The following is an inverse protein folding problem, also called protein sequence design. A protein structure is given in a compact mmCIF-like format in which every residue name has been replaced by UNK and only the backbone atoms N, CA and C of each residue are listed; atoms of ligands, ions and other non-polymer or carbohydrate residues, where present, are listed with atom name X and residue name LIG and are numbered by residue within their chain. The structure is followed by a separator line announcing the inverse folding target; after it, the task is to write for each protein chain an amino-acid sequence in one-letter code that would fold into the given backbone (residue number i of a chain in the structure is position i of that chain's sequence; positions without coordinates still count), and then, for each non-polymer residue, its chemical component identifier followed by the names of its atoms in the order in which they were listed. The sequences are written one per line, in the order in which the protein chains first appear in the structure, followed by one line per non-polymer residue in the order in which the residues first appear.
data_IF_549415854097
#
_entry.id   IF_549415854097
#
_cell.length_a   1.000
_cell.length_b   1.000
_cell.length_c   1.000
_cell.angle_alpha   90.00
_cell.angle_beta   90.00
_cell.angle_gamma   90.00
#
_symmetry.space_group_name_H-M   'P 1'
#
loop_
_entity.id
_entity.type
_entity.pdbx_description
1 polymer ?
#
# COMPACT_ATOMS: atom_id res chain seq x y z
N UNK A 1 16.55 -51.03 -39.11
CA UNK A 1 17.24 -50.71 -37.85
C UNK A 1 16.70 -49.65 -37.84
N UNK A 2 15.30 -49.36 -37.25
CA UNK A 2 15.02 -49.27 -35.94
C UNK A 2 15.99 -47.94 -35.39
N UNK A 3 15.22 -46.63 -35.24
CA UNK A 3 15.17 -45.81 -33.97
C UNK A 3 14.93 -44.28 -34.87
N UNK A 4 13.78 -43.85 -34.82
CA UNK A 4 12.75 -43.49 -33.84
C UNK A 4 12.83 -42.39 -32.84
N UNK A 5 13.70 -41.44 -32.91
CA UNK A 5 13.56 -40.27 -31.95
C UNK A 5 13.21 -39.21 -32.57
N UNK A 6 11.85 -38.98 -32.40
CA UNK A 6 10.97 -37.63 -31.25
C UNK A 6 11.44 -36.45 -31.67
N UNK A 7 10.76 -35.84 -32.51
CA UNK A 7 9.90 -34.39 -32.24
C UNK A 7 10.58 -33.88 -30.50
N UNK A 8 11.62 -33.09 -30.77
CA UNK A 8 11.73 -32.21 -29.42
C UNK A 8 10.44 -30.98 -29.92
N UNK A 9 9.37 -31.67 -28.77
CA UNK A 9 8.52 -30.78 -28.71
C UNK A 9 8.83 -29.31 -27.81
N UNK A 10 9.00 -28.09 -28.62
CA UNK A 10 8.86 -27.22 -27.65
C UNK A 10 7.85 -26.87 -26.63
N UNK A 11 8.26 -27.08 -25.53
CA UNK A 11 7.08 -26.35 -24.48
C UNK A 11 7.07 -24.93 -24.82
N UNK A 12 6.30 -24.48 -25.78
CA UNK A 12 5.98 -23.09 -25.75
C UNK A 12 5.41 -22.80 -24.39
N UNK A 13 6.41 -21.97 -23.43
CA UNK A 13 6.09 -21.62 -22.22
C UNK A 13 5.17 -20.50 -22.53
N UNK A 14 3.65 -20.43 -22.23
CA UNK A 14 3.33 -19.56 -22.28
C UNK A 14 2.93 -18.79 -21.03
N UNK A 15 3.86 -17.35 -21.41
CA UNK A 15 4.46 -16.28 -20.30
C UNK A 15 2.50 -15.73 -20.36
N UNK A 16 1.57 -16.47 -19.58
CA UNK A 16 0.54 -15.17 -19.40
C UNK A 16 0.76 -14.06 -18.43
N UNK A 17 0.41 -12.95 -19.82
CA UNK A 17 0.76 -11.41 -18.92
C UNK A 17 -0.01 -11.25 -17.37
N UNK A 18 0.42 -11.91 -16.04
CA UNK A 18 -0.19 -11.36 -15.04
C UNK A 18 -0.51 -9.70 -15.02
N UNK A 19 -1.84 -9.22 -15.49
CA UNK A 19 -2.07 -7.98 -15.35
C UNK A 19 -2.02 -7.26 -14.16
N UNK A 20 -0.21 -6.63 -13.37
CA UNK A 20 -0.18 -6.17 -12.27
C UNK A 20 -1.30 -5.09 -11.86
N UNK A 21 -1.95 -5.50 -11.11
CA UNK A 21 -3.04 -4.42 -10.73
C UNK A 21 -2.52 -3.55 -9.54
N UNK A 22 -1.59 -4.21 -9.33
CA UNK A 22 -0.88 -3.10 -7.85
C UNK A 22 -0.69 -1.52 -8.62
N UNK A 23 -0.32 -1.42 -9.91
CA UNK A 23 0.29 -0.57 -10.30
C UNK A 23 -0.83 1.34 -10.45
N UNK A 24 -1.79 0.29 -10.66
CA UNK A 24 -3.28 1.12 -10.41
C UNK A 24 -3.68 1.64 -8.65
N UNK A 25 -2.70 1.60 -7.41
CA UNK A 25 -2.90 1.87 -6.12
C UNK A 25 -1.90 3.00 -5.78
N UNK A 26 -2.50 4.42 -5.54
CA UNK A 26 -1.43 5.34 -5.00
C UNK A 26 -1.61 5.42 -3.87
N UNK A 27 -0.63 5.14 -2.52
CA UNK A 27 -0.90 5.24 -1.58
C UNK A 27 -1.23 6.51 -0.83
N UNK A 28 -0.83 7.70 -1.08
CA UNK A 28 -0.73 9.01 -0.98
C UNK A 28 -2.00 9.63 -1.30
N UNK A 29 -2.69 8.71 -1.76
CA UNK A 29 -4.21 9.59 -1.99
C UNK A 29 -5.00 9.51 -0.89
N UNK A 30 -5.54 10.67 0.11
CA UNK A 30 -6.03 10.09 1.36
C UNK A 30 -4.93 11.22 2.50
N UNK A 31 -3.64 11.22 2.16
CA UNK A 31 -2.74 11.00 3.52
C UNK A 31 -3.26 12.84 3.91
N UNK A 32 -3.42 13.78 2.87
CA UNK A 32 -3.42 15.39 3.12
C UNK A 32 -5.10 15.64 3.87
N UNK A 33 -5.31 16.58 4.67
CA UNK A 33 -6.47 17.33 5.19
C UNK A 33 -7.17 16.29 6.00
N UNK A 34 -8.25 16.02 5.51
CA UNK A 34 -9.36 14.92 6.10
C UNK A 34 -9.59 13.64 5.56
N UNK A 35 -8.88 13.39 5.13
CA UNK A 35 -8.76 11.80 3.98
C UNK A 35 -8.26 10.61 5.29
N UNK A 36 -7.86 10.62 6.37
CA UNK A 36 -7.81 9.50 7.16
C UNK A 36 -6.97 7.90 6.80
N UNK A 37 -5.76 8.36 6.00
CA UNK A 37 -5.01 7.21 5.37
C UNK A 37 -3.90 7.50 5.68
N UNK A 38 -3.14 6.44 5.74
CA UNK A 38 -1.75 6.30 5.63
C UNK A 38 -0.85 5.70 4.55
N UNK A 39 0.62 5.92 4.33
CA UNK A 39 0.96 5.34 2.74
C UNK A 39 1.87 4.40 3.36
N UNK A 40 2.30 4.16 4.24
CA UNK A 40 3.15 2.32 5.19
C UNK A 40 2.82 1.57 4.49
N UNK A 41 3.78 0.35 4.40
CA UNK A 41 3.42 -0.45 4.39
C UNK A 41 2.50 -1.46 5.22
N UNK A 42 1.30 -2.48 4.68
CA UNK A 42 0.42 -2.94 5.08
C UNK A 42 0.21 -4.15 4.36
N UNK A 43 -0.06 -4.95 4.76
CA UNK A 43 -0.77 -6.94 4.01
C UNK A 43 -2.56 -6.08 4.40
N UNK A 44 -3.26 -6.99 3.15
CA UNK A 44 -4.53 -7.49 3.26
C UNK A 44 -4.90 -7.46 4.75
N UNK A 45 -5.39 -6.87 5.88
CA UNK A 45 -5.99 -7.65 7.17
C UNK A 45 -5.20 -7.37 8.20
N UNK A 46 -3.82 -7.39 7.80
CA UNK A 46 -2.72 -7.25 8.81
C UNK A 46 -2.39 -7.30 10.34
N UNK A 47 -1.91 -7.06 10.87
CA UNK A 47 -1.69 -6.53 12.37
C UNK A 47 -1.11 -5.77 12.55
N UNK A 48 -0.07 -5.39 11.67
CA UNK A 48 1.36 -4.55 11.62
C UNK A 48 0.76 -3.36 10.63
N UNK A 49 1.04 -2.27 11.07
CA UNK A 49 0.78 -0.62 9.91
C UNK A 49 2.21 -0.35 9.93
N UNK A 50 3.24 -0.51 9.18
CA UNK A 50 4.48 -0.19 9.68
C UNK A 50 4.68 1.32 8.78
N UNK A 51 4.32 2.47 9.36
CA UNK A 51 4.05 4.03 8.18
C UNK A 51 4.76 5.00 9.14
N UNK A 52 5.55 6.19 8.12
CA UNK A 52 5.88 7.43 8.65
C UNK A 52 4.88 8.07 9.49
N UNK A 53 5.26 8.47 10.62
CA UNK A 53 4.42 9.58 11.91
C UNK A 53 5.39 11.34 11.28
N UNK A 54 4.36 12.15 10.98
CA UNK A 54 4.91 13.12 9.96
C UNK A 54 4.59 14.42 11.50
N UNK A 55 3.74 14.23 11.97
CA UNK A 55 3.12 15.02 13.02
C UNK A 55 2.51 14.46 14.38
N UNK A 56 2.97 14.82 15.84
CA UNK A 56 2.40 14.96 16.78
C UNK A 56 2.32 15.89 17.78
N UNK A 57 0.94 16.16 17.19
CA UNK A 57 0.40 17.55 18.41
C UNK A 57 -0.38 17.03 19.30
N UNK A 58 -0.32 18.06 20.35
CA UNK A 58 -1.49 17.74 21.37
C UNK A 58 -2.00 18.31 21.36
N UNK A 59 -3.47 17.55 21.60
CA UNK A 59 -4.92 18.37 21.44
C UNK A 59 -5.46 18.94 22.51
N UNK A 60 -4.75 18.98 23.79
CA UNK A 60 -5.36 19.95 24.36
C UNK A 60 -3.68 20.73 25.03
N UNK A 61 -3.83 21.85 25.50
CA UNK A 61 -3.21 22.57 26.00
C UNK A 61 -2.89 22.47 27.65
N UNK A 62 -1.92 23.49 28.44
CA UNK A 62 -1.49 22.96 29.68
C UNK A 62 -2.74 23.65 30.63
N UNK A 63 -3.71 24.25 30.12
CA UNK A 63 -4.69 24.10 30.54
C UNK A 63 -6.41 23.45 30.37
N UNK A 64 -6.15 22.38 29.56
CA UNK A 64 -6.78 21.54 29.66
C UNK A 64 -8.32 21.98 28.38
N UNK A 65 -7.90 23.06 27.35
CA UNK A 65 -8.48 23.40 26.36
C UNK A 65 -8.01 22.99 25.23
N UNK A 66 -9.44 22.66 24.25
CA UNK A 66 -8.86 22.06 23.26
C UNK A 66 -8.11 23.04 22.16
N UNK A 67 -7.23 22.56 20.98
CA UNK A 67 -6.22 23.59 20.60
C UNK A 67 -6.58 23.24 19.14
N UNK A 68 -7.88 24.45 18.79
CA UNK A 68 -8.66 24.35 17.73
C UNK A 68 -7.53 24.20 16.23
N UNK A 69 -6.52 24.59 16.01
CA UNK A 69 -5.84 24.63 15.14
C UNK A 69 -5.42 22.72 14.46
N UNK A 70 -5.45 22.24 15.60
CA UNK A 70 -4.87 20.26 15.28
C UNK A 70 -6.41 20.16 14.18
N UNK A 71 -7.26 20.93 14.68
CA UNK A 71 -8.80 20.15 13.85
C UNK A 71 -8.02 20.29 12.80
N UNK A 72 -7.38 21.20 11.78
CA UNK A 72 -7.18 21.24 10.33
C UNK A 72 -5.93 19.91 9.97
N UNK A 73 -5.45 19.42 10.97
CA UNK A 73 -4.26 18.51 11.09
C UNK A 73 -5.10 16.99 11.83
N UNK A 74 -6.43 16.75 11.90
CA UNK A 74 -7.06 15.88 12.27
C UNK A 74 -7.19 14.68 10.85
N UNK A 75 -6.49 13.89 10.33
CA UNK A 75 -6.02 13.28 9.90
C UNK A 75 -6.29 12.04 10.94
#
# INVERSE_FOLDING_TARGET
MLTLFSIFSSWAQSNSDKKDLIQYVNPFIGTQRMGHTYPGATVPFGSVQLSPDTDTIPMYDAQNRYIKEVYNYCA
#
